data_IF_937800575630
#
_entry.id   IF_937800575630
#
_cell.length_a   1.000
_cell.length_b   1.000
_cell.length_c   1.000
_cell.angle_alpha   90.00
_cell.angle_beta   90.00
_cell.angle_gamma   90.00
#
_symmetry.space_group_name_H-M   'P 1'
#
loop_
_entity.id
_entity.type
_entity.pdbx_description
1 polymer ?
#
# COMPACT_ATOMS: atom_id res chain seq x y z
N UNK A 1 -7.22 13.25 16.51
CA UNK A 1 -6.89 13.49 15.39
C UNK A 1 -8.53 13.08 14.20
N UNK A 2 -8.34 14.60 13.29
CA UNK A 2 -10.15 14.45 12.99
C UNK A 2 -9.81 13.58 11.62
N UNK A 3 -10.80 13.09 11.59
CA UNK A 3 -10.64 11.56 10.45
C UNK A 3 -12.97 12.40 9.54
N UNK A 4 -12.60 11.94 8.57
CA UNK A 4 -13.24 12.70 7.90
C UNK A 4 -14.73 11.49 7.65
N UNK A 5 -15.85 11.43 7.74
CA UNK A 5 -16.81 10.40 7.28
C UNK A 5 -16.58 9.84 6.28
N UNK A 6 -16.80 8.08 6.35
CA UNK A 6 -16.97 7.15 4.59
C UNK A 6 -17.82 7.85 4.21
N UNK A 7 -16.78 7.42 2.91
CA UNK A 7 -17.10 7.64 1.30
C UNK A 7 -17.38 6.73 0.82
N UNK A 8 -18.05 6.54 -0.28
CA UNK A 8 -18.36 5.33 -1.08
C UNK A 8 -18.16 5.55 -2.44
N UNK A 9 -16.86 5.44 -3.61
CA UNK A 9 -16.31 5.47 -4.11
C UNK A 9 -16.31 6.56 -5.12
N UNK A 10 -16.22 7.30 -4.42
CA UNK A 10 -16.57 9.35 -4.22
C UNK A 10 -14.19 9.39 -3.74
N UNK A 11 -13.60 10.05 -4.60
CA UNK A 11 -12.47 10.86 -4.49
C UNK A 11 -12.66 12.51 -3.55
N UNK A 12 -11.49 12.91 -3.03
CA UNK A 12 -11.71 14.34 -2.34
C UNK A 12 -12.09 15.23 -3.04
N UNK A 13 -12.78 15.93 -2.69
CA UNK A 13 -12.85 17.55 -4.25
C UNK A 13 -11.78 18.27 -4.08
N UNK A 14 -11.64 18.79 -4.97
CA UNK A 14 -10.58 19.90 -5.34
C UNK A 14 -9.76 19.43 -5.93
N UNK A 15 -8.08 20.09 -6.14
CA UNK A 15 -6.45 19.63 -6.42
C UNK A 15 -6.28 18.45 -5.52
N UNK A 16 -5.75 17.65 -6.34
CA UNK A 16 -4.96 16.60 -5.23
C UNK A 16 -3.54 15.96 -6.34
N UNK A 17 -3.05 15.55 -4.76
CA UNK A 17 -1.52 15.18 -5.87
C UNK A 17 -1.68 14.24 -6.90
N UNK A 18 -0.53 14.39 -8.19
CA UNK A 18 -0.82 13.18 -9.07
C UNK A 18 -0.86 11.87 -8.25
N UNK A 19 -0.15 11.49 -7.84
CA UNK A 19 -0.48 10.03 -6.77
C UNK A 19 -1.31 10.01 -6.75
N UNK A 20 -2.05 10.49 -5.94
CA UNK A 20 -3.46 10.09 -5.18
C UNK A 20 -4.50 10.37 -6.34
N UNK A 21 -4.16 11.26 -7.43
CA UNK A 21 -5.32 11.43 -8.82
C UNK A 21 -4.99 9.60 -9.64
N UNK A 22 -3.98 9.15 -10.00
CA UNK A 22 -3.36 8.26 -10.23
C UNK A 22 -4.28 6.99 -10.06
N UNK A 23 -4.19 7.02 -8.23
CA UNK A 23 -4.92 6.07 -7.61
C UNK A 23 -6.01 6.05 -8.29
N UNK A 24 -6.83 6.68 -7.43
CA UNK A 24 -8.41 6.82 -7.73
C UNK A 24 -8.86 6.68 -9.47
N UNK A 25 -7.78 7.32 -10.71
CA UNK A 25 -8.21 6.98 -11.76
C UNK A 25 -7.89 4.87 -12.19
N UNK A 26 -7.24 4.92 -11.61
CA UNK A 26 -6.51 3.46 -11.33
C UNK A 26 -8.15 2.54 -10.97
N UNK A 27 -9.02 2.84 -10.14
CA UNK A 27 -9.82 2.30 -9.02
C UNK A 27 -11.08 2.67 -10.33
N UNK A 28 -11.23 3.75 -10.75
CA UNK A 28 -12.38 3.93 -11.34
C UNK A 28 -12.80 3.08 -12.91
N UNK A 29 -11.64 3.14 -13.56
CA UNK A 29 -10.93 3.04 -14.72
C UNK A 29 -11.53 1.14 -14.89
N UNK A 30 -11.08 0.97 -13.32
CA UNK A 30 -11.23 -1.14 -13.19
C UNK A 30 -12.12 -1.43 -12.75
N UNK A 31 -13.30 -0.22 -12.34
CA UNK A 31 -14.43 -0.83 -11.62
C UNK A 31 -14.76 -1.79 -10.45
N UNK A 32 -13.46 -1.08 -9.48
CA UNK A 32 -13.16 -1.59 -8.39
C UNK A 32 -13.56 -0.55 -6.97
N UNK A 33 -14.81 -1.11 -6.62
CA UNK A 33 -15.65 -0.20 -5.58
C UNK A 33 -14.19 0.32 -4.32
N UNK A 34 -14.34 0.83 -3.30
CA UNK A 34 -13.60 1.32 -2.27
C UNK A 34 -14.50 2.40 -1.35
N UNK A 35 -13.94 2.28 0.37
CA UNK A 35 -14.82 3.25 1.01
C UNK A 35 -13.60 4.08 1.40
N UNK A 36 -13.54 5.34 1.49
CA UNK A 36 -12.71 6.09 1.56
C UNK A 36 -12.71 7.08 3.12
N UNK A 37 -11.75 7.07 3.72
CA UNK A 37 -11.67 8.60 4.66
C UNK A 37 -10.88 9.58 4.54
N UNK A 38 -10.60 10.52 4.64
CA UNK A 38 -9.79 11.84 4.36
C UNK A 38 -9.24 12.06 6.23
N UNK A 39 -7.99 12.41 6.06
CA UNK A 39 -7.57 12.60 7.55
C UNK A 39 -6.40 13.00 7.83
N UNK A 40 -6.01 13.75 8.57
CA UNK A 40 -4.87 14.53 8.86
C UNK A 40 -2.97 13.49 8.92
N UNK A 41 -2.12 13.83 9.00
CA UNK A 41 -0.79 13.15 8.78
C UNK A 41 -1.05 11.90 9.43
N UNK A 42 -1.79 10.42 8.90
CA UNK A 42 -0.90 9.32 9.78
C UNK A 42 0.43 8.96 10.05
N UNK A 43 1.23 9.71 10.42
CA UNK A 43 3.00 9.67 10.88
C UNK A 43 2.79 8.43 12.35
N UNK A 44 1.86 8.18 12.86
CA UNK A 44 2.42 7.23 14.26
C UNK A 44 1.00 5.97 13.81
N UNK A 45 1.76 4.82 14.43
CA UNK A 45 0.79 3.71 14.97
C UNK A 45 -0.54 3.83 15.35
N UNK A 46 -0.42 4.72 16.35
CA UNK A 46 -1.71 5.04 17.08
C UNK A 46 -2.63 6.40 16.20
N UNK A 47 -2.44 6.63 15.52
CA UNK A 47 -3.42 7.21 13.76
C UNK A 47 -3.80 6.89 13.12
N UNK A 48 -2.85 5.58 12.64
CA UNK A 48 -3.41 4.51 12.10
C UNK A 48 -4.65 3.57 12.41
N UNK A 49 -3.95 3.20 13.55
CA UNK A 49 -5.01 2.72 14.50
C UNK A 49 -6.45 3.28 14.30
N UNK A 50 -6.42 4.92 14.68
CA UNK A 50 -7.80 4.92 14.40
C UNK A 50 -8.20 5.44 13.14
N UNK A 51 -7.39 5.30 12.72
CA UNK A 51 -7.92 4.98 10.92
C UNK A 51 -8.68 3.57 10.56
N UNK A 52 -8.01 2.80 10.74
CA UNK A 52 -8.47 1.28 11.10
C UNK A 52 -9.91 0.99 11.55
N UNK A 53 -10.25 1.83 13.08
CA UNK A 53 -11.07 1.99 13.85
C UNK A 53 -12.68 2.38 12.80
N UNK A 54 -12.46 3.50 12.36
CA UNK A 54 -13.23 4.55 11.58
C UNK A 54 -13.48 3.32 9.92
N UNK A 55 -12.76 3.29 9.95
CA UNK A 55 -13.08 2.43 8.24
C UNK A 55 -13.28 0.81 8.29
N UNK A 56 -13.17 0.37 9.63
CA UNK A 56 -13.71 -0.82 10.34
C UNK A 56 -12.66 -2.12 9.27
N UNK A 57 -11.24 -1.79 8.78
CA UNK A 57 -10.50 -2.33 8.28
C UNK A 57 -9.36 -2.07 8.54
N UNK A 58 -8.32 -3.56 8.91
CA UNK A 58 -6.88 -3.32 9.47
C UNK A 58 -6.05 -2.54 8.30
N UNK A 59 -5.74 -1.29 8.19
CA UNK A 59 -5.04 -0.75 7.52
C UNK A 59 -3.80 -1.22 7.37
N UNK A 60 -3.17 -1.78 5.85
CA UNK A 60 -1.49 -2.82 5.92
C UNK A 60 -0.73 -1.66 6.20
N UNK A 61 0.45 -2.23 6.89
CA UNK A 61 1.69 -1.69 7.04
C UNK A 61 2.44 -2.29 5.49
N UNK A 62 3.10 -1.55 4.81
CA UNK A 62 3.66 -1.49 3.46
C UNK A 62 5.23 -0.91 3.67
N UNK A 63 5.90 -1.93 3.87
CA UNK A 63 7.13 -1.90 3.60
C UNK A 63 8.06 -2.12 2.46
N UNK A 64 8.27 -1.00 1.65
CA UNK A 64 9.42 -0.96 0.71
C UNK A 64 10.86 -1.25 1.75
N UNK A 65 11.46 -2.74 0.60
CA UNK A 65 12.87 -3.95 1.25
C UNK A 65 13.67 -3.29 -0.07
N UNK A 66 14.93 -3.63 0.36
CA UNK A 66 15.54 -3.76 -0.98
C UNK A 66 16.63 -4.86 -0.80
N UNK A 67 17.71 -5.88 -1.79
CA UNK A 67 18.64 -6.22 -1.42
C UNK A 67 20.12 -5.55 -1.01
N UNK A 68 21.04 -5.51 -0.70
CA UNK A 68 22.39 -4.92 -0.34
C UNK A 68 22.96 -4.09 -1.05
N UNK A 69 22.77 -4.94 -2.59
CA UNK A 69 23.30 -4.54 -4.05
C UNK A 69 22.56 -2.90 -4.07
N UNK A 70 21.14 -3.31 -4.19
CA UNK A 70 20.19 -2.43 -4.69
C UNK A 70 19.38 -2.90 -5.98
N UNK A 71 19.83 -4.42 -6.08
CA UNK A 71 19.65 -4.75 -7.67
C UNK A 71 17.99 -5.37 -7.49
N UNK A 72 17.38 -5.38 -6.20
CA UNK A 72 16.00 -6.46 -6.17
C UNK A 72 15.61 -5.28 -4.92
N UNK A 73 14.47 -5.33 -5.64
CA UNK A 73 12.96 -4.43 -4.77
C UNK A 73 12.20 -4.92 -3.84
N UNK A 74 11.20 -5.27 -3.25
CA UNK A 74 10.60 -6.35 -2.61
C UNK A 74 9.41 -4.60 -1.63
N UNK A 75 7.80 -5.26 -1.89
CA UNK A 75 7.04 -4.04 -1.24
C UNK A 75 6.53 -5.39 -0.61
N UNK A 76 6.36 -5.29 0.56
CA UNK A 76 5.71 -6.29 1.77
C UNK A 76 4.40 -5.74 2.22
N UNK A 77 3.33 -6.36 1.90
CA UNK A 77 2.05 -5.64 2.46
C UNK A 77 1.65 -6.56 3.95
N UNK A 78 1.57 -6.31 4.82
CA UNK A 78 1.62 -7.37 5.86
C UNK A 78 -0.04 -6.22 7.16
N UNK A 79 -0.63 -6.72 7.92
CA UNK A 79 -1.29 -6.64 9.12
C UNK A 79 -0.39 -5.47 9.95
N UNK A 80 -1.15 -4.84 10.18
CA UNK A 80 -0.63 -3.27 10.69
C UNK A 80 -0.15 -3.45 11.87
N UNK A 81 -0.43 -4.65 12.57
CA UNK A 81 -0.09 -4.54 14.52
C UNK A 81 0.67 -5.83 14.45
N UNK A 82 0.94 -6.91 13.08
CA UNK A 82 2.02 -7.94 13.05
C UNK A 82 3.20 -7.19 13.08
N UNK A 83 4.40 -7.51 13.90
CA UNK A 83 5.57 -7.14 14.23
C UNK A 83 6.57 -7.84 12.76
N UNK A 84 7.39 -6.80 12.51
CA UNK A 84 8.49 -7.32 11.53
C UNK A 84 9.98 -7.41 11.38
N UNK A 85 10.27 -8.17 11.44
CA UNK A 85 11.81 -8.49 11.31
C UNK A 85 12.45 -8.51 9.97
N UNK A 86 13.54 -8.03 9.76
CA UNK A 86 14.01 -8.00 8.47
C UNK A 86 15.05 -9.28 8.07
N UNK A 87 15.19 -9.61 9.64
CA UNK A 87 16.00 -11.16 9.33
C UNK A 87 14.87 -12.65 8.81
N UNK A 88 13.70 -12.31 9.84
CA UNK A 88 13.13 -13.57 9.54
C UNK A 88 12.75 -13.65 7.93
N UNK A 89 12.23 -12.57 7.35
CA UNK A 89 12.23 -11.98 5.94
C UNK A 89 12.82 -12.31 5.09
N UNK A 90 14.24 -12.40 5.64
CA UNK A 90 15.38 -12.77 4.41
C UNK A 90 15.94 -14.31 4.45
N UNK A 91 15.67 -14.52 6.02
CA UNK A 91 15.51 -16.16 5.65
C UNK A 91 14.54 -16.94 4.88
N UNK A 92 13.35 -16.08 4.98
CA UNK A 92 12.19 -17.23 4.08
C UNK A 92 12.33 -16.73 2.78
N UNK A 93 12.76 -15.93 2.09
CA UNK A 93 13.07 -15.67 0.71
C UNK A 93 14.55 -16.00 0.49
N UNK A 94 15.26 -16.82 1.30
CA UNK A 94 16.41 -17.53 0.80
C UNK A 94 17.45 -16.50 0.50
N UNK A 95 17.87 -15.38 0.84
CA UNK A 95 18.43 -14.38 0.54
C UNK A 95 19.43 -13.80 1.83
N UNK A 96 20.30 -13.22 1.54
CA UNK A 96 21.17 -12.77 3.00
C UNK A 96 20.73 -11.72 3.56
N UNK A 97 20.39 -11.08 3.07
CA UNK A 97 19.83 -9.62 4.04
C UNK A 97 19.15 -8.76 3.35
N UNK A 98 18.09 -8.07 3.52
CA UNK A 98 17.35 -6.97 3.38
C UNK A 98 17.54 -6.03 4.06
N UNK A 99 17.50 -4.35 4.02
CA UNK A 99 17.62 -3.30 4.57
C UNK A 99 15.85 -2.70 3.76
N UNK A 100 16.04 -1.69 4.30
CA UNK A 100 14.72 -0.47 4.24
C UNK A 100 15.24 0.30 3.09
N UNK A 101 14.19 0.31 1.80
CA UNK A 101 14.73 1.32 0.72
C UNK A 101 14.94 3.21 1.25
N UNK A 102 15.64 3.44 0.73
CA UNK A 102 15.56 4.96 0.55
C UNK A 102 14.63 5.61 0.18
N UNK A 103 14.44 6.74 0.53
CA UNK A 103 12.99 7.30 0.12
C UNK A 103 13.11 7.48 -1.14
N UNK A 104 14.56 8.20 -1.80
CA UNK A 104 14.75 8.24 -3.05
C UNK A 104 14.17 7.43 -4.19
N UNK A 105 14.32 5.73 -3.83
CA UNK A 105 14.07 4.28 -4.47
C UNK A 105 12.51 4.34 -4.00
N UNK A 106 12.05 4.94 -2.92
CA UNK A 106 10.58 4.58 -2.94
C UNK A 106 9.82 6.02 -3.93
N UNK A 107 10.34 6.52 -4.20
CA UNK A 107 9.94 8.04 -5.38
C UNK A 107 10.09 7.41 -6.54
N UNK A 108 11.49 6.73 -6.79
CA UNK A 108 11.14 6.25 -8.52
C UNK A 108 10.96 5.08 -8.62
N UNK A 109 10.52 4.07 -7.96
CA UNK A 109 9.79 2.72 -8.46
C UNK A 109 8.24 2.98 -7.89
N UNK A 110 7.98 3.23 -6.81
CA UNK A 110 6.44 3.77 -6.26
C UNK A 110 5.76 4.93 -6.33
N UNK A 111 6.66 6.43 -6.54
CA UNK A 111 5.40 7.50 -6.57
C UNK A 111 5.28 7.61 -5.33
N UNK A 112 5.77 7.47 -3.89
CA UNK A 112 5.30 7.03 -3.06
C UNK A 112 6.36 8.24 -2.00
N UNK A 113 5.60 8.55 -0.99
CA UNK A 113 6.70 9.69 0.05
C UNK A 113 6.87 8.40 1.61
N UNK A 114 7.90 8.74 1.67
CA UNK A 114 7.86 7.60 3.55
C UNK A 114 6.80 7.68 4.63
N UNK A 115 6.16 6.46 4.69
CA UNK A 115 4.57 6.32 5.67
C UNK A 115 3.44 6.45 4.69
N UNK A 116 3.40 6.91 2.91
CA UNK A 116 2.48 6.31 2.50
C UNK A 116 2.88 5.04 1.14
N UNK A 117 4.08 4.36 1.62
CA UNK A 117 3.81 3.52 0.77
C UNK A 117 2.76 2.75 0.44
N UNK A 118 2.28 1.93 -0.92
CA UNK A 118 0.68 1.58 -1.24
C UNK A 118 1.12 0.55 -2.27
N UNK A 119 0.36 -0.43 -2.31
CA UNK A 119 0.06 -1.29 -3.38
C UNK A 119 -0.10 -0.47 -4.55
N UNK A 120 -1.07 0.40 -4.60
CA UNK A 120 -1.54 1.36 -5.25
C UNK A 120 0.06 1.41 -6.24
N UNK A 121 1.21 1.96 -6.10
CA UNK A 121 2.36 2.70 -6.40
C UNK A 121 3.01 1.33 -7.24
N UNK A 122 2.33 0.25 -7.51
CA UNK A 122 3.00 -0.82 -8.19
C UNK A 122 2.64 -0.16 -9.40
N UNK A 123 1.26 0.86 -9.58
CA UNK A 123 1.31 1.48 -11.28
C UNK A 123 2.32 1.86 -11.62
N UNK A 124 3.06 3.11 -10.73
CA UNK A 124 4.69 3.28 -11.63
C UNK A 124 5.91 2.63 -11.81
N UNK A 125 5.81 1.14 -11.34
CA UNK A 125 6.78 0.45 -11.90
C UNK A 125 6.74 -0.71 -13.01
N UNK A 126 6.65 0.23 -14.01
CA UNK A 126 6.18 -0.19 -15.34
C UNK A 126 7.50 -1.31 -15.80
N UNK A 127 8.65 -1.33 -15.39
CA UNK A 127 9.46 -2.66 -15.44
C UNK A 127 9.67 -3.36 -14.87
N UNK A 128 8.72 -3.63 -13.68
CA UNK A 128 8.66 -4.65 -12.87
C UNK A 128 10.03 -5.27 -11.93
N UNK A 129 10.13 -4.13 -11.92
CA UNK A 129 11.60 -4.02 -10.60
C UNK A 129 11.02 -4.42 -9.35
N UNK A 130 10.39 -4.24 -8.83
CA UNK A 130 9.43 -4.07 -7.13
C UNK A 130 8.60 -5.43 -7.18
N UNK A 131 9.30 -6.35 -6.60
CA UNK A 131 8.29 -7.94 -6.02
C UNK A 131 7.27 -7.83 -5.22
N UNK A 132 5.95 -7.88 -5.60
CA UNK A 132 5.26 -7.83 -4.41
C UNK A 132 5.35 -8.97 -3.72
N UNK A 133 5.33 -9.11 -2.02
CA UNK A 133 4.88 -9.48 -0.96
C UNK A 133 3.90 -9.52 -0.56
N UNK A 134 3.25 -10.52 -0.11
CA UNK A 134 1.55 -10.39 0.64
C UNK A 134 1.59 -11.43 1.96
N UNK A 135 1.54 -10.82 3.20
CA UNK A 135 1.11 -11.85 3.99
C UNK A 135 0.19 -12.60 3.87
N UNK A 136 0.12 -13.78 4.39
CA UNK A 136 -0.94 -14.63 4.25
C UNK A 136 -2.42 -14.12 4.86
N UNK A 137 -2.30 -13.61 6.09
CA UNK A 137 -2.87 -12.95 6.56
C UNK A 137 -3.84 -11.56 5.74
N UNK A 138 -3.11 -11.32 4.99
CA UNK A 138 -3.62 -10.16 4.16
C UNK A 138 -4.85 -10.42 3.03
N UNK A 139 -4.02 -11.90 2.89
CA UNK A 139 -4.93 -12.92 1.39
C UNK A 139 -5.80 -13.46 1.47
N UNK A 140 -6.09 -13.76 2.94
CA UNK A 140 -7.03 -14.37 3.76
C UNK A 140 -8.19 -13.63 3.97
N UNK A 141 -7.60 -11.96 4.41
CA UNK A 141 -8.99 -11.23 4.66
C UNK A 141 -9.83 -10.87 3.52
N UNK A 142 -11.05 -10.81 4.07
CA UNK A 142 -12.04 -10.37 2.83
C UNK A 142 -11.94 -8.87 1.98
N UNK A 143 -11.35 -8.18 3.16
CA UNK A 143 -10.92 -6.47 2.99
C UNK A 143 -9.68 -5.79 3.51
N UNK A 144 -9.11 -5.06 2.95
CA UNK A 144 -7.73 -4.51 3.23
C UNK A 144 -7.86 -3.10 2.69
N UNK A 145 -7.41 -2.22 3.99
CA UNK A 145 -6.74 -1.09 3.99
C UNK A 145 -5.47 -0.49 3.64
N UNK A 146 -5.09 0.28 2.64
CA UNK A 146 -4.17 1.03 1.67
C UNK A 146 -4.23 2.61 2.01
N UNK A 147 -3.23 3.23 1.39
CA UNK A 147 -3.54 4.50 0.94
C UNK A 147 -3.12 4.50 -0.29
N UNK A 148 -3.68 5.49 -0.65
CA UNK A 148 -3.96 5.86 -2.52
C UNK A 148 -2.57 6.66 -2.52
N UNK A 149 -1.38 6.38 -2.11
CA UNK A 149 0.38 6.76 -2.17
C UNK A 149 0.14 7.72 -1.54
N UNK A 150 -0.19 8.52 -0.46
CA UNK A 150 -0.23 9.66 0.40
C UNK A 150 -0.97 9.18 1.59
N UNK A 151 -0.57 9.51 2.59
CA UNK A 151 -0.86 9.23 4.29
C UNK A 151 -2.30 10.24 4.69
N UNK A 152 -2.51 10.85 3.84
CA UNK A 152 -3.89 12.00 4.59
C UNK A 152 -5.02 11.26 4.02
N UNK A 153 -5.13 10.10 3.13
CA UNK A 153 -6.51 9.43 2.78
C UNK A 153 -5.92 7.99 2.96
N UNK A 154 -7.35 7.37 3.20
CA UNK A 154 -7.10 5.78 3.44
C UNK A 154 -8.23 5.05 3.14
N UNK A 155 -7.87 3.85 2.26
CA UNK A 155 -8.83 3.14 1.51
C UNK A 155 -8.96 2.09 2.13
N UNK A 156 -10.45 1.51 1.99
CA UNK A 156 -11.07 0.23 2.11
C UNK A 156 -11.30 -0.68 1.10
N UNK A 157 -10.76 -1.86 0.60
CA UNK A 157 -10.64 -2.09 -1.20
C UNK A 157 -10.94 -3.99 -0.68
N UNK A 158 -11.78 -4.55 -1.30
CA UNK A 158 -12.04 -5.97 -1.74
C UNK A 158 -10.47 -6.79 -1.74
N UNK A 159 -10.14 -7.50 -1.06
CA UNK A 159 -8.72 -8.02 -1.19
C UNK A 159 -9.24 -8.67 -2.67
N UNK A 160 -10.40 -9.07 -2.96
CA UNK A 160 -9.99 -10.07 -4.21
C UNK A 160 -10.13 -8.98 -5.44
N UNK A 161 -10.88 -7.86 -5.23
CA UNK A 161 -10.36 -6.78 -6.38
C UNK A 161 -8.86 -6.37 -6.82
N UNK A 162 -8.15 -6.05 -5.32
CA UNK A 162 -7.14 -6.05 -5.67
C UNK A 162 -5.94 -7.35 -6.43
N UNK A 163 -6.73 -8.31 -5.85
CA UNK A 163 -5.95 -9.34 -6.43
C UNK A 163 -6.41 -10.11 -7.89
N UNK A 164 -7.38 -9.55 -8.35
CA UNK A 164 -8.13 -10.09 -10.40
C UNK A 164 -8.44 -9.05 -10.61
N UNK A 165 -8.15 -7.62 -10.24
CA UNK A 165 -8.03 -6.38 -11.22
C UNK A 165 -7.19 -5.80 -11.36
N UNK A 166 -6.69 -4.90 -10.02
CA UNK A 166 -5.71 -4.33 -10.14
C UNK A 166 -4.85 -5.07 -10.32
N UNK A 167 -3.91 -5.83 -9.90
CA UNK A 167 -2.55 -6.83 -9.66
C UNK A 167 -2.67 -6.57 -11.26
N UNK A 168 -2.88 -7.73 -11.92
CA UNK A 168 -3.03 -7.94 -13.37
C UNK A 168 -2.93 -6.99 -14.17
N UNK A 169 -3.85 -5.77 -14.19
CA UNK A 169 -3.51 -4.19 -14.99
C UNK A 169 -2.28 -3.68 -14.56
N UNK A 170 -1.56 -3.91 -13.30
CA UNK A 170 -0.36 -2.97 -13.36
C UNK A 170 0.81 -4.64 -13.79
N UNK A 171 0.37 -6.04 -13.90
CA UNK A 171 1.24 -6.74 -14.30
C UNK A 171 2.15 -7.52 -13.18
N UNK A 172 1.79 -6.98 -12.11
CA UNK A 172 2.52 -7.70 -10.74
C UNK A 172 1.48 -8.73 -10.32
N UNK A 173 2.25 -9.78 -9.80
CA UNK A 173 1.94 -11.25 -9.10
C UNK A 173 2.55 -10.97 -7.59
N UNK A 174 2.02 -11.49 -6.37
CA UNK A 174 2.04 -11.88 -5.19
C UNK A 174 2.93 -12.84 -5.06
N UNK A 175 3.87 -12.70 -3.97
CA UNK A 175 4.52 -13.95 -3.82
C UNK A 175 4.66 -14.51 -2.73
#
# INVERSE_FOLDING_TARGET
MEISPIYHNSRPEGELPAQETAAFDFLDSLGIDYERVTHELADTMEKCDDVSAVLGVDVCKNLFLCNRQKTNFYLLMMPGDKPFKTKELSHQLGISRLSFASPEDMEQYLDCTPGSSSVMGLANDKENKVQLLMDEDVVKGEFLGCHPCINTSSLKLYTKDVLEKFLPEVHHEPV
#
